data_IF_079109270973
#
_entry.id   IF_079109270973
#
_cell.length_a   1.000
_cell.length_b   1.000
_cell.length_c   1.000
_cell.angle_alpha   90.00
_cell.angle_beta   90.00
_cell.angle_gamma   90.00
#
_symmetry.space_group_name_H-M   'P 1'
#
loop_
_entity.id
_entity.type
_entity.pdbx_description
1 polymer ?
#
# COMPACT_ATOMS: atom_id res chain seq x y z
N UNK A 1 -8.39 -34.84 26.21
CA UNK A 1 -7.80 -33.92 26.11
C UNK A 1 -7.51 -33.10 24.61
N UNK A 2 -8.54 -32.87 23.73
CA UNK A 2 -8.07 -32.49 22.30
C UNK A 2 -8.99 -30.95 22.37
N UNK A 3 -7.80 -29.92 22.08
CA UNK A 3 -8.19 -28.67 22.66
C UNK A 3 -9.03 -28.05 22.01
N UNK A 4 -9.85 -27.40 21.51
CA UNK A 4 -11.65 -26.75 20.03
C UNK A 4 -11.20 -25.39 20.79
N UNK A 5 -10.13 -25.05 19.58
CA UNK A 5 -9.39 -23.67 19.93
C UNK A 5 -9.91 -22.88 18.39
N UNK A 6 -11.47 -21.87 18.67
CA UNK A 6 -12.08 -21.45 17.03
C UNK A 6 -11.35 -20.48 16.92
N UNK A 7 -10.59 -20.15 15.83
CA UNK A 7 -10.26 -18.79 15.00
C UNK A 7 -10.38 -19.21 13.33
N UNK A 8 -11.62 -18.27 12.96
CA UNK A 8 -12.19 -17.72 11.78
C UNK A 8 -10.77 -16.87 11.17
N UNK A 9 -9.75 -17.48 11.19
CA UNK A 9 -8.81 -17.41 9.36
C UNK A 9 -10.20 -17.18 8.47
N UNK A 10 -10.50 -16.10 7.49
CA UNK A 10 -10.92 -16.29 6.27
C UNK A 10 -10.16 -16.07 5.56
N UNK A 11 -9.42 -17.53 5.07
CA UNK A 11 -8.90 -17.28 3.96
C UNK A 11 -9.70 -17.06 2.77
N UNK A 12 -9.26 -15.40 2.14
CA UNK A 12 -9.64 -15.21 1.19
C UNK A 12 -9.13 -15.82 -0.34
N UNK A 13 -10.18 -16.80 -0.59
CA UNK A 13 -9.82 -17.39 -1.80
C UNK A 13 -9.12 -16.89 -3.37
N UNK A 14 -7.46 -17.38 -2.87
CA UNK A 14 -6.43 -17.32 -3.71
C UNK A 14 -6.79 -17.72 -4.90
N UNK A 15 -7.47 -17.64 -5.71
CA UNK A 15 -8.11 -19.15 -6.46
C UNK A 15 -7.44 -18.90 -8.01
N UNK A 16 -6.80 -17.74 -8.49
CA UNK A 16 -6.54 -17.97 -10.07
C UNK A 16 -5.51 -16.93 -10.40
N UNK A 17 -4.86 -16.03 -9.60
CA UNK A 17 -3.86 -15.38 -10.69
C UNK A 17 -2.33 -15.27 -9.68
N UNK A 18 -2.10 -15.94 -9.10
CA UNK A 18 -1.08 -16.19 -7.59
C UNK A 18 0.42 -15.37 -9.14
N UNK A 19 0.47 -16.20 -9.61
CA UNK A 19 1.52 -16.17 -10.49
C UNK A 19 0.92 -15.48 -12.36
N UNK A 20 1.63 -14.57 -12.48
CA UNK A 20 2.07 -14.46 -14.07
C UNK A 20 2.14 -15.50 -14.82
N UNK A 21 1.83 -14.95 -16.06
CA UNK A 21 2.42 -16.27 -17.40
C UNK A 21 3.91 -16.61 -17.04
N UNK A 22 4.65 -15.76 -16.83
CA UNK A 22 5.84 -16.38 -16.56
C UNK A 22 6.60 -16.93 -15.18
N UNK A 23 5.35 -16.77 -14.39
CA UNK A 23 5.64 -17.67 -13.41
C UNK A 23 5.94 -16.94 -11.97
N UNK A 24 6.28 -15.77 -12.67
CA UNK A 24 5.99 -14.74 -11.27
C UNK A 24 4.91 -14.07 -10.62
N UNK A 25 5.13 -14.14 -9.53
CA UNK A 25 3.93 -13.57 -8.26
C UNK A 25 3.32 -11.95 -9.02
N UNK A 26 1.88 -11.96 -9.76
CA UNK A 26 1.28 -11.38 -10.15
C UNK A 26 1.37 -9.81 -9.49
N UNK A 27 2.42 -8.94 -10.13
CA UNK A 27 2.28 -7.45 -9.31
C UNK A 27 0.90 -6.76 -8.67
N UNK A 28 -0.32 -7.56 -9.07
CA UNK A 28 -1.66 -6.92 -8.53
C UNK A 28 -1.92 -7.24 -6.94
N UNK A 29 -1.53 -8.62 -6.87
CA UNK A 29 -1.71 -9.04 -5.77
C UNK A 29 -0.79 -8.60 -4.86
N UNK A 30 0.02 -8.49 -5.09
CA UNK A 30 1.51 -7.80 -4.36
C UNK A 30 1.19 -6.13 -4.04
N UNK A 31 0.46 -5.92 -4.10
CA UNK A 31 -0.35 -4.54 -3.91
C UNK A 31 -1.58 -4.88 -3.12
N UNK A 32 -2.18 -5.87 -3.34
CA UNK A 32 -3.56 -5.86 -2.58
C UNK A 32 -3.03 -6.24 -1.05
N UNK A 33 -2.08 -7.01 -1.30
CA UNK A 33 -1.34 -7.91 -0.30
C UNK A 33 -0.78 -6.74 0.82
N UNK A 34 0.34 -6.19 0.64
CA UNK A 34 0.78 -4.57 0.78
C UNK A 34 -0.27 -3.38 1.27
N UNK A 35 -1.52 -3.11 1.18
CA UNK A 35 -2.28 -2.55 0.95
C UNK A 35 -3.03 -2.79 2.28
N UNK A 36 -3.28 -4.17 2.20
CA UNK A 36 -4.41 -5.08 2.85
C UNK A 36 -3.46 -4.85 4.57
N UNK A 37 -1.31 -5.27 4.65
CA UNK A 37 -1.23 -5.24 5.64
C UNK A 37 -1.09 -3.84 6.32
N UNK A 38 -0.67 -3.00 5.58
CA UNK A 38 -0.23 -1.34 5.64
C UNK A 38 -1.92 -0.74 6.49
N UNK A 39 -3.25 -1.11 5.88
CA UNK A 39 -4.08 -0.45 6.48
C UNK A 39 -4.66 -1.39 7.92
N UNK A 40 -4.36 -2.38 7.70
CA UNK A 40 -4.76 -3.74 8.75
C UNK A 40 -3.59 -2.87 10.08
N UNK A 41 -2.31 -2.39 10.10
CA UNK A 41 -1.28 -1.66 10.56
C UNK A 41 -1.54 -0.61 11.46
N UNK A 42 -2.48 0.23 10.65
CA UNK A 42 -2.50 1.69 10.61
C UNK A 42 -3.87 1.98 11.30
N UNK A 43 -5.14 1.17 10.83
CA UNK A 43 -6.41 1.26 11.58
C UNK A 43 -7.17 0.27 12.39
N UNK A 44 -6.06 -1.55 12.62
CA UNK A 44 -6.67 -2.38 12.76
C UNK A 44 -7.91 -2.87 12.35
N UNK A 45 -8.63 -2.56 11.44
CA UNK A 45 -9.30 -2.93 10.23
C UNK A 45 -8.97 -3.55 9.23
N UNK A 46 -9.95 -4.38 8.79
CA UNK A 46 -9.72 -4.97 7.35
C UNK A 46 -10.04 -4.43 6.28
N UNK A 47 -8.87 -3.99 5.09
CA UNK A 47 -9.06 -3.42 3.65
C UNK A 47 -10.13 -4.48 3.05
N UNK A 48 -10.66 -3.14 2.87
CA UNK A 48 -11.41 -3.61 1.81
C UNK A 48 -11.55 -2.45 0.54
N UNK A 49 -10.78 -1.86 0.36
CA UNK A 49 -10.49 -1.53 -1.59
C UNK A 49 -9.86 -2.60 -2.06
N UNK A 50 -10.34 -1.99 -3.51
CA UNK A 50 -10.12 -2.84 -4.52
C UNK A 50 -8.54 -3.34 -5.37
N UNK A 51 -7.34 -2.07 -4.66
CA UNK A 51 -6.66 -2.28 -4.45
C UNK A 51 -5.87 -1.85 -5.88
N UNK A 52 -6.72 -1.06 -6.97
CA UNK A 52 -6.72 -0.24 -7.67
C UNK A 52 -6.61 1.12 -7.77
N UNK A 53 -6.52 1.91 -6.56
CA UNK A 53 -5.92 3.16 -6.35
C UNK A 53 -4.90 3.33 -5.73
N UNK A 54 -4.14 4.53 -5.56
CA UNK A 54 -2.50 4.66 -4.36
C UNK A 54 -3.69 4.80 -3.24
N UNK A 55 -4.18 5.85 -3.11
CA UNK A 55 -5.08 5.70 -1.81
C UNK A 55 -6.07 4.43 -1.55
N UNK A 56 -5.59 4.36 0.09
CA UNK A 56 -5.93 2.67 0.36
C UNK A 56 -7.40 3.49 1.05
N UNK A 57 -7.72 4.62 2.07
CA UNK A 57 -8.90 5.44 2.08
C UNK A 57 -8.39 6.07 3.69
N UNK A 58 -9.33 6.64 3.98
CA UNK A 58 -9.44 7.27 4.58
C UNK A 58 -9.54 7.03 6.57
N UNK A 59 -8.93 7.37 7.43
CA UNK A 59 -9.20 6.85 8.78
C UNK A 59 -9.31 8.07 9.87
N UNK A 60 -10.42 7.95 10.69
CA UNK A 60 -9.98 8.89 11.55
C UNK A 60 -9.81 10.33 11.11
N UNK A 61 -9.63 10.63 10.16
CA UNK A 61 -9.06 12.31 9.01
C UNK A 61 -7.73 11.85 8.99
N UNK A 62 -7.01 10.81 8.71
CA UNK A 62 -5.88 10.89 8.33
C UNK A 62 -6.63 9.32 6.35
N UNK A 63 -5.66 10.69 5.46
CA UNK A 63 -5.78 9.74 4.48
C UNK A 63 -4.20 8.79 4.19
N UNK A 64 -4.41 7.62 3.87
CA UNK A 64 -3.61 6.52 3.89
C UNK A 64 -3.48 6.16 2.28
N UNK A 65 -1.91 6.69 1.94
CA UNK A 65 -1.66 6.08 0.33
C UNK A 65 -0.56 4.97 0.47
N UNK A 66 -0.50 4.40 -0.83
CA UNK A 66 0.48 3.62 -1.26
C UNK A 66 1.25 3.78 -2.41
N UNK A 67 2.45 4.30 -2.62
CA UNK A 67 3.01 4.15 -3.73
C UNK A 67 3.41 2.87 -4.30
N UNK A 68 3.06 2.97 -5.97
CA UNK A 68 3.07 1.16 -6.37
C UNK A 68 3.02 1.33 -7.71
N UNK A 69 3.98 1.27 -8.18
CA UNK A 69 4.29 1.33 -9.89
C UNK A 69 3.33 0.39 -10.41
N UNK A 70 2.62 -0.72 -10.24
CA UNK A 70 1.43 -1.66 -10.67
C UNK A 70 0.37 -0.47 -10.97
N UNK A 71 -0.04 0.77 -9.62
CA UNK A 71 -1.13 1.31 -9.86
C UNK A 71 -0.44 2.60 -10.21
N UNK A 72 0.18 3.30 -10.12
CA UNK A 72 0.80 4.71 -10.51
C UNK A 72 0.84 4.77 -12.11
N UNK A 73 0.98 3.75 -12.98
CA UNK A 73 1.13 3.49 -14.20
C UNK A 73 2.31 3.81 -14.63
N UNK A 74 3.25 4.38 -13.82
CA UNK A 74 4.85 4.54 -14.34
C UNK A 74 5.72 4.21 -15.36
N UNK A 75 5.62 3.57 -15.86
CA UNK A 75 6.40 1.95 -16.35
C UNK A 75 8.62 2.83 -16.02
N UNK A 76 8.48 3.47 -15.31
CA UNK A 76 9.69 3.52 -15.05
C UNK A 76 10.21 2.63 -13.28
N UNK A 77 11.13 1.54 -13.80
CA UNK A 77 11.61 0.80 -12.92
C UNK A 77 11.73 1.97 -11.80
N UNK A 78 12.73 2.47 -11.36
CA UNK A 78 13.10 3.54 -10.61
C UNK A 78 12.07 4.47 -9.73
N UNK A 79 10.55 5.01 -10.72
CA UNK A 79 10.57 6.42 -10.59
C UNK A 79 9.06 5.81 -9.28
N UNK A 80 8.04 4.75 -9.22
CA UNK A 80 6.45 4.92 -9.25
C UNK A 80 6.74 4.92 -7.52
N UNK A 81 7.37 4.39 -7.06
CA UNK A 81 7.52 4.12 -5.08
C UNK A 81 7.96 5.08 -4.98
N UNK A 82 8.58 6.09 -4.99
CA UNK A 82 9.71 7.43 -4.57
C UNK A 82 8.59 8.92 -4.39
N UNK A 83 8.48 9.24 -3.40
CA UNK A 83 7.66 10.27 -3.19
C UNK A 83 8.13 11.00 -4.06
N UNK A 84 7.88 11.88 -4.98
CA UNK A 84 8.32 13.23 -5.21
C UNK A 84 7.36 14.16 -5.44
N UNK A 85 7.15 15.66 -5.55
CA UNK A 85 6.49 16.40 -6.05
C UNK A 85 5.33 16.08 -6.98
N UNK A 86 5.91 15.65 -7.79
CA UNK A 86 5.06 15.05 -8.77
C UNK A 86 4.11 14.09 -8.68
N UNK A 87 4.80 12.93 -7.91
CA UNK A 87 3.97 11.85 -7.76
C UNK A 87 2.93 12.43 -6.49
N UNK A 88 3.05 13.49 -5.58
CA UNK A 88 2.70 13.85 -4.47
C UNK A 88 0.96 14.80 -5.10
N UNK A 89 1.47 15.22 -5.85
CA UNK A 89 0.21 15.92 -6.89
C UNK A 89 -0.54 15.45 -7.76
N UNK A 90 -0.11 14.26 -8.14
CA UNK A 90 -0.98 13.22 -9.01
C UNK A 90 -1.71 11.91 -7.49
N UNK A 91 -1.64 12.39 -6.89
CA UNK A 91 -2.18 11.78 -5.88
C UNK A 91 -3.89 12.05 -5.48
N UNK A 92 -4.85 11.64 -4.78
CA UNK A 92 -6.18 11.39 -4.55
C UNK A 92 -5.95 12.95 -3.62
N UNK A 93 -6.51 13.83 -3.90
CA UNK A 93 -6.21 15.50 -3.04
C UNK A 93 -6.77 14.90 -1.29
N UNK A 94 -6.34 15.73 -0.83
CA UNK A 94 -7.06 15.23 0.80
C UNK A 94 -6.32 16.25 1.86
N UNK A 95 -7.10 17.24 2.34
CA UNK A 95 -7.06 18.51 3.28
C UNK A 95 -6.31 18.44 4.49
N UNK A 96 -6.52 16.98 4.71
CA UNK A 96 -5.71 16.85 5.98
C UNK A 96 -4.72 16.18 6.03
N UNK A 97 -4.10 15.42 7.35
CA UNK A 97 -2.79 14.69 7.41
C UNK A 97 -2.83 13.58 6.15
N UNK A 98 -2.06 13.20 6.55
CA UNK A 98 -1.43 11.86 4.78
C UNK A 98 -0.54 11.09 5.55
N UNK A 99 -0.38 9.53 5.52
CA UNK A 99 0.28 8.92 5.89
C UNK A 99 0.73 7.96 4.31
N UNK A 100 2.11 8.44 3.86
CA UNK A 100 2.06 8.15 2.43
C UNK A 100 3.46 6.72 2.72
N UNK A 101 3.36 5.73 1.97
CA UNK A 101 3.92 4.97 1.94
C UNK A 101 4.57 4.49 0.45
N UNK A 102 5.91 4.18 1.05
CA UNK A 102 6.61 4.11 -0.84
C UNK A 102 8.16 3.74 -0.04
N UNK A 103 9.00 3.50 -1.35
CA UNK A 103 10.54 2.92 -0.85
C UNK A 103 11.32 4.11 -0.21
N UNK A 104 11.16 5.63 -0.96
CA UNK A 104 11.91 6.46 -0.60
C UNK A 104 10.84 7.71 -0.87
N UNK A 105 11.51 8.74 -0.02
CA UNK A 105 10.92 10.16 -0.19
C UNK A 105 12.23 11.17 -0.93
N UNK A 106 11.93 11.44 -1.67
CA UNK A 106 12.71 13.28 -2.31
C UNK A 106 12.35 13.82 -1.67
N UNK A 107 11.20 14.33 -0.68
CA UNK A 107 10.69 15.36 -0.40
C UNK A 107 11.14 16.01 1.04
N UNK A 108 12.20 17.04 0.81
CA UNK A 108 12.62 17.10 1.66
C UNK A 108 11.40 17.89 3.26
N UNK A 109 12.32 17.87 3.95
CA UNK A 109 11.62 17.76 5.42
C UNK A 109 10.36 19.28 5.82
N UNK A 110 10.79 20.22 5.40
CA UNK A 110 10.12 21.38 5.17
C UNK A 110 8.33 20.97 4.81
N UNK A 111 8.67 20.73 3.25
CA UNK A 111 7.67 19.64 2.69
C UNK A 111 6.75 19.23 2.70
N UNK A 112 7.09 17.99 3.51
CA UNK A 112 6.46 16.90 4.01
C UNK A 112 5.79 17.54 5.10
N UNK A 113 6.26 18.13 6.30
CA UNK A 113 5.52 19.34 7.22
C UNK A 113 4.34 20.22 6.62
N UNK A 114 4.74 20.88 5.99
CA UNK A 114 3.55 21.85 5.33
C UNK A 114 2.40 21.41 4.29
N UNK A 115 2.85 19.91 3.94
CA UNK A 115 1.28 19.05 3.25
C UNK A 115 0.53 18.49 4.49
N UNK A 116 1.68 17.82 5.93
CA UNK A 116 0.62 17.03 6.80
C UNK A 116 1.51 16.21 6.48
N UNK A 117 2.65 15.17 5.58
CA UNK A 117 2.58 14.06 5.34
C UNK A 117 3.10 13.69 6.24
N UNK A 118 3.05 12.38 6.59
CA UNK A 118 4.20 11.46 7.73
C UNK A 118 4.34 10.18 5.79
N UNK A 119 6.21 10.38 5.91
CA UNK A 119 6.58 9.36 5.26
C UNK A 119 6.65 7.89 5.44
N UNK A 120 6.03 7.08 5.32
CA UNK A 120 6.78 5.71 5.74
C UNK A 120 7.01 4.60 4.41
N UNK A 121 8.12 3.71 5.12
CA UNK A 121 8.48 2.94 4.18
C UNK A 121 7.68 1.71 4.20
N UNK A 122 7.55 1.24 3.00
CA UNK A 122 7.15 0.05 2.42
C UNK A 122 8.24 -1.08 2.54
N UNK A 123 6.91 -2.10 3.76
CA UNK A 123 7.74 -3.28 4.29
C UNK A 123 8.37 -3.87 3.33
N UNK A 124 9.30 -4.12 2.72
CA UNK A 124 9.82 -4.77 1.27
C UNK A 124 10.89 -6.08 2.23
N UNK A 125 9.58 -7.01 2.62
CA UNK A 125 9.97 -8.07 2.81
C UNK A 125 8.84 -9.38 2.61
N UNK A 126 8.63 -9.53 1.63
CA UNK A 126 8.33 -11.55 1.01
C UNK A 126 9.39 -11.57 -0.44
N UNK A 127 10.73 -11.78 0.40
CA UNK A 127 11.05 -12.80 -0.53
C UNK A 127 10.36 -13.72 -0.58
N UNK A 128 9.50 -13.91 -2.26
CA UNK A 128 9.34 -15.26 -2.32
C UNK A 128 10.96 -16.14 -2.33
N UNK A 129 10.83 -17.36 -1.24
CA UNK A 129 11.94 -18.00 -1.22
C UNK A 129 11.70 -18.94 -2.11
#
# INVERSE_FOLDING_TARGET
MNWNGGGGFRFYHLGEAIFDEDGHINPDIRFAHLAAHIWFSETRTPYTGKGNSPLLGIHNGVAYYLLYNGILGDKRVNGGNVLTSKILDGLPEHPGPKVIYGETSRLGPARLLEGQITFKQTPYDIKAR
#
